data_IF_602304040132
#
_entry.id   IF_602304040132
#
_cell.length_a   1.000
_cell.length_b   1.000
_cell.length_c   1.000
_cell.angle_alpha   90.00
_cell.angle_beta   90.00
_cell.angle_gamma   90.00
#
_symmetry.space_group_name_H-M   'P 1'
#
loop_
_entity.id
_entity.type
_entity.pdbx_description
1 polymer ?
#
# COMPACT_ATOMS: atom_id res chain seq x y z
N UNK A 1 7.40 11.77 -76.84
CA UNK A 1 7.72 13.04 -76.54
C UNK A 1 6.85 13.84 -75.07
N UNK A 2 7.92 14.06 -74.73
CA UNK A 2 7.87 15.36 -73.32
C UNK A 2 6.60 15.01 -72.22
N UNK A 3 7.88 15.21 -71.04
CA UNK A 3 8.41 16.49 -70.66
C UNK A 3 7.13 16.49 -69.52
N UNK A 4 7.43 16.37 -68.42
CA UNK A 4 8.45 17.02 -67.15
C UNK A 4 7.60 17.14 -66.07
N UNK A 5 8.14 17.34 -64.92
CA UNK A 5 8.75 18.04 -63.76
C UNK A 5 7.18 18.56 -63.00
N UNK A 6 7.71 18.14 -61.87
CA UNK A 6 8.02 18.95 -61.15
C UNK A 6 6.53 19.17 -59.59
N UNK A 7 6.65 18.57 -58.54
CA UNK A 7 7.15 19.89 -57.60
C UNK A 7 7.73 19.46 -55.92
N UNK A 8 8.53 19.08 -55.60
CA UNK A 8 9.08 19.05 -54.11
C UNK A 8 7.81 19.67 -53.56
N UNK A 9 7.04 19.13 -52.77
CA UNK A 9 6.36 19.64 -51.68
C UNK A 9 6.77 19.31 -50.40
N UNK A 10 7.78 20.48 -49.75
CA UNK A 10 8.40 20.74 -48.73
C UNK A 10 7.38 19.98 -47.67
N UNK A 11 8.45 19.08 -47.35
CA UNK A 11 6.95 17.91 -45.67
C UNK A 11 7.67 18.59 -44.70
N UNK A 12 7.45 20.04 -43.84
CA UNK A 12 7.85 20.54 -42.94
C UNK A 12 8.61 19.49 -41.71
N UNK A 13 9.98 20.28 -41.43
CA UNK A 13 10.76 20.19 -40.17
C UNK A 13 9.97 20.12 -38.97
N UNK A 14 8.77 19.29 -38.57
CA UNK A 14 8.42 19.58 -37.43
C UNK A 14 7.77 18.01 -36.60
N UNK A 15 8.71 16.96 -37.47
CA UNK A 15 8.49 15.40 -37.09
C UNK A 15 9.83 15.02 -36.12
N UNK A 16 10.96 15.62 -35.72
CA UNK A 16 12.12 15.48 -35.26
C UNK A 16 12.21 15.49 -33.77
N UNK A 17 11.27 16.05 -33.23
CA UNK A 17 11.07 16.32 -31.55
C UNK A 17 9.87 15.46 -30.58
N UNK A 18 9.64 14.59 -30.76
CA UNK A 18 9.11 14.22 -30.33
C UNK A 18 9.64 12.51 -30.28
N UNK A 19 10.41 12.51 -28.60
CA UNK A 19 10.49 11.14 -28.47
C UNK A 19 9.47 10.14 -28.79
N UNK A 20 10.00 9.34 -29.42
CA UNK A 20 9.23 7.77 -29.65
C UNK A 20 8.43 7.61 -28.63
N UNK A 21 7.37 7.50 -28.85
CA UNK A 21 6.38 6.55 -27.77
C UNK A 21 7.23 5.56 -26.93
N UNK A 22 7.59 4.72 -27.82
CA UNK A 22 8.41 3.56 -27.45
C UNK A 22 9.53 3.56 -26.46
N UNK A 23 10.46 5.31 -26.50
CA UNK A 23 11.81 5.75 -25.75
C UNK A 23 10.61 6.15 -24.69
N UNK A 24 9.84 6.85 -24.26
CA UNK A 24 8.93 7.01 -23.23
C UNK A 24 8.01 6.21 -22.75
N UNK A 25 8.26 5.34 -23.41
CA UNK A 25 7.72 3.92 -23.08
C UNK A 25 8.39 3.09 -22.16
N UNK A 26 9.61 2.86 -22.89
CA UNK A 26 10.88 2.55 -21.49
C UNK A 26 11.30 3.51 -20.48
N UNK A 27 11.41 4.80 -20.93
CA UNK A 27 11.61 5.44 -19.56
C UNK A 27 11.11 5.42 -18.55
N UNK A 28 9.48 5.30 -18.63
CA UNK A 28 8.49 4.73 -17.92
C UNK A 28 8.42 3.82 -17.10
N UNK A 29 9.07 2.71 -17.82
CA UNK A 29 9.06 1.41 -16.93
C UNK A 29 10.41 1.62 -15.94
N UNK A 30 8.97 2.18 -14.86
CA UNK A 30 10.07 1.84 -13.04
C UNK A 30 10.05 0.85 -13.26
N UNK A 31 11.23 -0.07 -13.36
CA UNK A 31 12.25 -1.23 -12.24
C UNK A 31 10.32 -1.76 -11.80
N UNK A 32 9.30 -2.07 -12.51
CA UNK A 32 8.40 -3.37 -11.75
C UNK A 32 9.18 -4.95 -12.38
N UNK A 33 10.49 -4.50 -12.01
CA UNK A 33 11.30 -5.95 -12.00
C UNK A 33 11.15 -6.78 -10.46
N UNK A 34 10.63 -7.71 -10.62
CA UNK A 34 10.42 -8.69 -9.43
C UNK A 34 9.81 -8.50 -8.48
N UNK A 35 8.55 -7.97 -8.58
CA UNK A 35 7.68 -9.12 -7.34
C UNK A 35 7.37 -10.27 -8.02
N UNK A 36 7.55 -11.26 -6.96
CA UNK A 36 7.81 -12.48 -7.18
C UNK A 36 6.58 -13.27 -7.77
N UNK A 37 6.55 -13.68 -8.96
CA UNK A 37 5.25 -14.06 -9.58
C UNK A 37 4.32 -14.56 -8.96
N UNK A 38 4.29 -15.03 -7.94
CA UNK A 38 3.14 -15.27 -6.58
C UNK A 38 3.73 -14.82 -5.57
N UNK A 39 3.58 -13.64 -4.51
CA UNK A 39 3.38 -13.80 -2.91
C UNK A 39 2.76 -14.56 -2.89
N UNK A 40 3.59 -15.85 -2.00
CA UNK A 40 2.47 -16.57 -1.24
C UNK A 40 3.03 -16.20 0.43
N UNK A 41 1.75 -16.15 0.97
CA UNK A 41 2.03 -15.21 1.83
C UNK A 41 1.93 -16.55 2.98
N UNK A 42 2.90 -16.49 4.80
CA UNK A 42 2.89 -17.36 5.23
C UNK A 42 1.96 -17.92 5.81
N UNK A 43 1.70 -19.31 6.51
CA UNK A 43 0.55 -20.01 6.27
C UNK A 43 -0.12 -19.17 7.74
N UNK A 44 0.31 -18.42 8.65
CA UNK A 44 -0.11 -18.22 9.66
C UNK A 44 -1.18 -16.66 9.48
N UNK A 45 -0.09 -15.99 8.45
CA UNK A 45 -0.46 -14.91 7.66
C UNK A 45 -2.32 -14.78 6.76
N UNK A 46 -2.05 -15.90 6.46
CA UNK A 46 -2.82 -16.39 4.98
C UNK A 46 -4.43 -17.24 6.16
N UNK A 47 -4.08 -17.66 7.07
CA UNK A 47 -4.83 -18.12 7.87
C UNK A 47 -5.99 -16.49 8.67
N UNK A 48 -5.26 -16.02 9.16
CA UNK A 48 -5.37 -14.74 9.70
C UNK A 48 -6.43 -13.83 8.77
N UNK A 49 -5.81 -13.61 7.19
CA UNK A 49 -6.97 -12.52 6.19
C UNK A 49 -8.21 -13.41 5.89
N UNK A 50 -8.31 -15.22 5.79
CA UNK A 50 -9.10 -15.74 5.75
C UNK A 50 -9.99 -15.69 6.34
N UNK A 51 -10.06 -15.61 7.85
CA UNK A 51 -10.77 -15.53 9.30
C UNK A 51 -11.11 -13.66 9.45
N UNK A 52 -10.49 -13.03 9.12
CA UNK A 52 -10.57 -11.36 8.79
C UNK A 52 -11.90 -11.23 7.41
N UNK A 53 -11.50 -12.21 6.45
CA UNK A 53 -12.63 -12.07 5.46
C UNK A 53 -14.16 -12.71 5.76
N UNK A 54 -14.19 -13.55 6.54
CA UNK A 54 -15.55 -14.58 7.16
C UNK A 54 -15.92 -13.64 8.12
N UNK A 55 -15.10 -12.84 9.23
CA UNK A 55 -15.68 -12.03 9.70
C UNK A 55 -16.15 -10.88 9.44
N UNK A 56 -15.42 -10.72 8.06
CA UNK A 56 -16.22 -9.49 7.45
C UNK A 56 -17.69 -9.62 6.55
N UNK A 57 -17.70 -10.91 6.31
CA UNK A 57 -18.90 -11.34 5.51
C UNK A 57 -20.50 -11.67 6.81
N UNK A 58 -20.21 -12.23 8.20
CA UNK A 58 -20.53 -12.20 8.84
C UNK A 58 -20.92 -10.87 9.46
N UNK A 59 -20.42 -9.92 9.79
CA UNK A 59 -20.29 -8.53 9.88
C UNK A 59 -21.72 -7.63 8.81
N UNK A 60 -21.36 -8.30 7.77
CA UNK A 60 -22.26 -7.74 6.92
C UNK A 60 -23.58 -8.82 7.15
N UNK A 61 -23.96 -9.92 7.01
CA UNK A 61 -25.02 -10.63 7.09
C UNK A 61 -25.40 -10.12 8.55
N UNK A 62 -25.10 -9.80 9.28
CA UNK A 62 -25.78 -9.39 10.40
C UNK A 62 -26.43 -8.24 10.45
N UNK A 63 -25.84 -6.82 9.69
CA UNK A 63 -26.19 -5.81 9.42
C UNK A 63 -27.33 -5.60 8.16
N UNK A 64 -27.82 -7.06 7.40
CA UNK A 64 -28.80 -7.37 6.44
C UNK A 64 -28.48 -6.48 5.26
N UNK A 65 -27.01 -6.45 4.88
CA UNK A 65 -26.60 -5.45 4.14
C UNK A 65 -26.14 -6.58 2.86
N UNK A 66 -26.54 -5.81 1.61
CA UNK A 66 -26.24 -6.74 0.37
C UNK A 66 -24.77 -5.93 -0.16
N UNK A 67 -23.91 -7.47 -0.79
CA UNK A 67 -22.82 -7.13 -0.90
C UNK A 67 -22.41 -5.98 -1.89
N UNK A 68 -23.21 -6.11 -2.36
CA UNK A 68 -23.56 -4.18 -4.14
C UNK A 68 -23.46 -3.20 -2.86
N UNK A 69 -23.76 -3.36 -1.65
CA UNK A 69 -24.27 -1.49 -1.15
C UNK A 69 -22.78 -1.73 -0.39
N UNK A 70 -22.59 -2.81 0.18
CA UNK A 70 -20.77 -2.63 0.65
C UNK A 70 -19.58 -2.17 -0.14
N UNK A 71 -19.81 -2.88 -1.28
CA UNK A 71 -18.97 -2.77 -2.58
C UNK A 71 -18.70 -1.20 -3.13
N UNK A 72 -19.95 -0.59 -2.76
CA UNK A 72 -20.25 0.87 -3.49
C UNK A 72 -19.51 2.16 -2.28
N UNK A 73 -20.51 1.49 -1.14
CA UNK A 73 -19.88 2.19 0.11
C UNK A 73 -18.30 2.31 0.02
N UNK A 74 -17.86 1.36 -0.07
CA UNK A 74 -16.00 1.22 0.10
C UNK A 74 -15.35 1.45 -1.14
N UNK A 75 -16.37 1.90 -2.42
CA UNK A 75 -15.68 2.35 -3.65
C UNK A 75 -15.33 1.58 -4.43
N UNK A 76 -15.23 0.35 -4.30
CA UNK A 76 -14.54 -1.15 -4.86
C UNK A 76 -15.16 -1.87 -5.97
N UNK A 77 -14.97 -2.97 -6.92
CA UNK A 77 -15.73 -3.39 -7.37
C UNK A 77 -16.45 -4.64 -6.99
N UNK A 78 -17.38 -5.13 -6.72
CA UNK A 78 -18.32 -6.26 -6.09
C UNK A 78 -17.54 -7.51 -6.41
N UNK A 79 -17.03 -7.85 -7.35
CA UNK A 79 -15.57 -9.16 -7.69
C UNK A 79 -14.63 -8.88 -6.99
N UNK A 80 -13.91 -7.79 -6.28
CA UNK A 80 -12.82 -7.10 -5.15
C UNK A 80 -13.83 -7.45 -4.23
N UNK A 81 -14.73 -6.80 -3.64
CA UNK A 81 -15.47 -7.13 -2.59
C UNK A 81 -15.69 -8.77 -2.30
N UNK A 82 -15.89 -9.76 -3.35
CA UNK A 82 -15.68 -11.22 -2.98
C UNK A 82 -14.68 -11.82 -2.97
N UNK A 83 -13.57 -11.32 -3.11
CA UNK A 83 -12.46 -11.72 -3.01
C UNK A 83 -11.67 -11.31 -1.31
N UNK A 84 -12.49 -10.70 -0.70
CA UNK A 84 -12.25 -9.97 0.36
C UNK A 84 -12.45 -11.01 1.78
N UNK A 85 -14.57 -10.75 1.14
CA UNK A 85 -14.89 -12.22 1.98
C UNK A 85 -14.56 -13.67 1.96
N UNK A 86 -13.63 -14.38 0.73
CA UNK A 86 -13.05 -15.06 0.54
C UNK A 86 -11.27 -14.96 1.53
N UNK A 87 -11.17 -13.89 2.11
CA UNK A 87 -9.77 -13.84 2.84
C UNK A 87 -8.66 -14.01 1.29
N UNK A 88 -8.74 -12.64 0.49
CA UNK A 88 -7.49 -13.67 -0.42
C UNK A 88 -6.48 -12.45 -0.08
N UNK A 89 -4.95 -13.10 0.08
CA UNK A 89 -3.92 -11.97 0.48
C UNK A 89 -3.71 -11.03 -0.78
N UNK A 90 -4.23 -11.60 -1.75
CA UNK A 90 -3.70 -10.92 -2.75
C UNK A 90 -4.33 -8.94 -3.11
N UNK A 91 -4.99 -9.14 -2.67
CA UNK A 91 -6.08 -7.65 -2.30
C UNK A 91 -5.53 -6.75 -1.13
N UNK A 92 -4.71 -5.71 -1.44
CA UNK A 92 -4.31 -4.51 -0.91
C UNK A 92 -4.50 -4.46 0.59
N UNK A 93 -4.09 -4.20 1.39
CA UNK A 93 -4.68 -3.73 2.83
C UNK A 93 -5.52 -2.23 3.34
N UNK A 94 -5.19 -1.69 2.28
CA UNK A 94 -5.73 -0.53 2.18
C UNK A 94 -7.32 -0.82 2.08
N UNK A 95 -7.51 -1.87 0.73
CA UNK A 95 -9.03 -2.04 -0.09
C UNK A 95 -9.80 -2.60 1.31
N UNK A 96 -9.09 -3.69 2.42
CA UNK A 96 -9.66 -4.10 3.34
C UNK A 96 -9.95 -3.16 4.44
N UNK A 97 -9.38 -2.04 4.67
CA UNK A 97 -9.30 -0.94 5.74
C UNK A 97 -10.53 0.08 4.98
N UNK A 98 -10.78 0.29 3.77
CA UNK A 98 -12.05 0.44 2.67
C UNK A 98 -13.41 -0.14 3.31
N UNK A 99 -13.81 -1.24 3.40
CA UNK A 99 -14.44 -2.14 3.65
C UNK A 99 -14.77 -2.02 5.33
N UNK A 100 -13.71 -2.50 5.95
CA UNK A 100 -14.22 -2.26 7.48
C UNK A 100 -14.50 -0.70 7.64
N UNK A 101 -13.90 0.64 7.15
CA UNK A 101 -14.93 1.84 6.99
C UNK A 101 -16.28 1.76 6.97
N UNK A 102 -16.42 1.18 5.59
CA UNK A 102 -17.78 0.93 5.19
C UNK A 102 -18.78 0.46 6.12
N UNK A 103 -17.80 -0.67 7.27
CA UNK A 103 -18.80 -1.25 8.01
C UNK A 103 -18.98 -0.80 9.32
N UNK A 104 -18.30 0.28 9.47
CA UNK A 104 -18.33 0.97 10.70
C UNK A 104 -17.06 0.26 11.82
N UNK A 105 -16.09 -0.79 11.53
CA UNK A 105 -15.60 -1.95 11.78
C UNK A 105 -13.49 -1.35 12.04
N UNK A 106 -13.54 -0.36 11.95
CA UNK A 106 -12.14 0.62 12.05
C UNK A 106 -11.65 0.63 13.26
N UNK A 107 -12.59 0.45 14.35
CA UNK A 107 -11.94 0.74 15.82
C UNK A 107 -10.96 -0.78 16.10
N UNK A 108 -9.46 -0.18 16.55
CA UNK A 108 -8.75 -1.10 16.74
C UNK A 108 -7.99 -1.95 14.87
N UNK A 109 -8.16 -1.10 14.40
CA UNK A 109 -7.41 -1.33 13.08
C UNK A 109 -5.69 -0.31 13.09
N UNK A 110 -6.11 0.79 14.01
CA UNK A 110 -5.14 1.78 14.08
C UNK A 110 -4.40 1.24 14.84
N UNK A 111 -4.42 0.09 15.80
CA UNK A 111 -4.17 -0.16 16.89
C UNK A 111 -3.23 -1.46 16.98
N UNK A 112 -3.66 -2.12 15.54
CA UNK A 112 -3.06 -3.20 15.05
C UNK A 112 -1.42 -3.52 15.73
N UNK A 113 -0.26 -2.76 15.14
CA UNK A 113 0.96 -2.76 15.53
C UNK A 113 1.20 -1.79 16.72
N UNK A 114 0.46 -1.51 17.44
CA UNK A 114 0.50 -0.41 18.76
C UNK A 114 1.13 -1.04 19.70
N UNK A 115 3.03 -0.20 20.05
CA UNK A 115 3.68 -1.01 21.02
C UNK A 115 2.76 -1.64 22.72
N UNK A 116 1.88 -1.04 22.52
CA UNK A 116 0.59 -1.86 23.81
C UNK A 116 0.43 -3.06 23.61
N UNK A 117 0.02 -3.25 22.28
CA UNK A 117 -0.19 -4.92 21.76
C UNK A 117 1.14 -5.86 21.50
N UNK A 118 2.28 -5.10 21.43
CA UNK A 118 3.00 -5.31 21.26
C UNK A 118 4.57 -6.53 22.32
N UNK A 119 3.64 -7.50 23.24
CA UNK A 119 4.37 -7.80 24.45
C UNK A 119 6.23 -7.95 23.97
N UNK A 120 6.23 -8.92 22.80
CA UNK A 120 7.96 -8.94 22.38
C UNK A 120 8.60 -7.71 22.00
N UNK A 121 8.27 -6.72 21.60
CA UNK A 121 8.98 -5.60 21.69
C UNK A 121 9.12 -4.70 23.13
N UNK A 122 8.25 -4.80 24.04
CA UNK A 122 7.95 -4.43 25.52
C UNK A 122 9.05 -5.57 25.93
N UNK A 123 9.21 -6.48 25.69
CA UNK A 123 10.45 -7.28 26.52
C UNK A 123 11.82 -7.36 26.24
N UNK A 124 11.96 -6.85 25.30
CA UNK A 124 12.94 -6.45 24.56
C UNK A 124 13.08 -5.09 24.79
N UNK A 125 12.92 -4.01 25.02
CA UNK A 125 12.89 -2.92 25.63
C UNK A 125 13.19 -3.35 26.28
N UNK A 126 12.79 -3.76 27.87
CA UNK A 126 13.23 -3.78 29.31
C UNK A 126 14.48 -4.49 29.57
N UNK A 127 14.94 -5.52 27.99
CA UNK A 127 16.52 -5.79 28.90
C UNK A 127 17.40 -5.22 27.63
N UNK A 128 16.95 -3.90 27.27
CA UNK A 128 18.08 -2.84 26.52
C UNK A 128 18.13 -1.43 28.06
N UNK A 129 17.50 -1.53 28.64
CA UNK A 129 16.86 -0.51 29.42
C UNK A 129 18.39 -0.93 31.02
N UNK A 130 19.52 0.38 31.30
CA UNK A 130 20.61 -0.15 31.22
C UNK A 130 20.01 -0.42 33.26
N UNK A 131 20.77 -0.85 33.55
CA UNK A 131 20.32 -2.13 34.64
C UNK A 131 20.59 -1.21 36.26
N UNK A 132 21.17 0.49 35.79
CA UNK A 132 21.67 1.14 36.46
C UNK A 132 21.24 2.65 35.92
N UNK A 133 20.53 3.89 37.03
CA UNK A 133 19.87 5.12 36.03
C UNK A 133 21.69 5.65 36.11
N UNK A 134 21.57 6.04 35.39
CA UNK A 134 22.97 7.32 34.83
C UNK A 134 22.87 8.40 35.14
N UNK A 135 23.07 9.07 35.99
CA UNK A 135 22.89 10.58 36.07
C UNK A 135 23.25 11.64 35.65
N UNK A 136 22.59 12.17 34.64
CA UNK A 136 23.27 12.47 33.24
C UNK A 136 24.60 13.70 34.49
N UNK A 137 25.73 13.86 33.82
CA UNK A 137 26.50 14.29 34.79
C UNK A 137 26.18 15.92 34.12
N UNK A 138 26.26 16.86 34.80
CA UNK A 138 26.21 18.20 34.64
C UNK A 138 27.55 19.06 33.94
N UNK A 139 27.72 19.29 32.95
CA UNK A 139 28.84 20.33 32.24
C UNK A 139 29.42 21.03 32.87
N UNK A 140 30.41 20.87 33.72
CA UNK A 140 30.96 22.08 34.33
C UNK A 140 30.71 23.28 33.45
N UNK A 141 30.18 24.67 34.31
CA UNK A 141 29.90 25.59 33.30
C UNK A 141 31.07 26.12 32.36
N UNK A 142 31.17 26.79 31.39
CA UNK A 142 31.85 27.17 30.73
C UNK A 142 31.94 28.91 31.62
N UNK A 143 33.01 28.97 32.18
CA UNK A 143 33.47 30.57 32.42
C UNK A 143 33.22 31.66 31.41
N UNK A 144 32.23 32.51 31.94
CA UNK A 144 32.17 33.53 31.40
C UNK A 144 33.33 34.47 31.55
N UNK A 145 34.46 34.23 30.71
CA UNK A 145 35.14 36.13 30.69
C UNK A 145 34.97 37.40 30.60
N UNK A 146 35.20 38.06 31.12
CA UNK A 146 34.82 39.41 31.41
C UNK A 146 36.26 39.85 30.59
#
# INVERSE_FOLDING_TARGET
MRQLLGEAGQRDSITCLMPSYAYIKALIRPRIEALPASYLPPPAAKRAIRKLGSDIRDARLRRGLPASVVAERAGIARSTYHKIEKGDAGVSIGIYAAVLQALNLMDGFADLADARNDPQGAHAALERLPKRAVLARKKPGSKESS
#
